data_IF_845778391318
#
_entry.id   IF_845778391318
#
_cell.length_a   1.000
_cell.length_b   1.000
_cell.length_c   1.000
_cell.angle_alpha   90.00
_cell.angle_beta   90.00
_cell.angle_gamma   90.00
#
_symmetry.space_group_name_H-M   'P 1'
#
loop_
_entity.id
_entity.type
_entity.pdbx_description
1 polymer ?
#
# COMPACT_ATOMS: atom_id res chain seq x y z
N UNK A 1 9.35 0.49 -15.61
CA UNK A 1 8.86 -1.08 -15.47
C UNK A 1 7.27 -0.74 -14.66
N UNK A 2 6.53 0.11 -14.80
CA UNK A 2 5.26 0.03 -13.32
C UNK A 2 4.00 0.59 -14.10
N UNK A 3 3.64 1.15 -15.01
CA UNK A 3 2.29 1.18 -15.66
C UNK A 3 1.42 0.13 -16.15
N UNK A 4 2.59 -0.86 -16.60
CA UNK A 4 1.46 -2.38 -16.79
C UNK A 4 0.95 -3.10 -15.78
N UNK A 5 2.06 -2.97 -14.86
CA UNK A 5 1.46 -3.52 -13.42
C UNK A 5 0.22 -3.10 -13.30
N UNK A 6 0.37 -1.36 -13.01
CA UNK A 6 -1.04 -0.83 -12.39
C UNK A 6 -2.22 -0.93 -13.46
N UNK A 7 -1.71 -1.14 -14.44
CA UNK A 7 -3.15 -1.42 -16.10
C UNK A 7 -3.64 -3.09 -15.42
N UNK A 8 -3.16 -3.75 -14.84
CA UNK A 8 -3.09 -5.29 -14.45
C UNK A 8 -3.99 -5.27 -13.57
N UNK A 9 -3.40 -4.56 -12.59
CA UNK A 9 -4.06 -4.16 -11.16
C UNK A 9 -5.63 -3.94 -11.05
N UNK A 10 -5.89 -2.44 -12.09
CA UNK A 10 -7.18 -1.97 -12.43
C UNK A 10 -7.81 -3.28 -12.70
N UNK A 11 -7.78 -3.93 -13.68
CA UNK A 11 -8.33 -5.28 -14.38
C UNK A 11 -8.64 -5.74 -13.24
N UNK A 12 -8.11 -6.54 -12.49
CA UNK A 12 -8.36 -7.42 -11.54
C UNK A 12 -8.88 -7.38 -10.43
N UNK A 13 -9.63 -5.88 -10.01
CA UNK A 13 -10.28 -5.65 -8.99
C UNK A 13 -9.46 -5.36 -7.60
N UNK A 14 -8.37 -5.55 -7.56
CA UNK A 14 -7.35 -5.04 -6.28
C UNK A 14 -7.60 -4.22 -5.60
N UNK A 15 -7.76 -2.83 -6.04
CA UNK A 15 -8.10 -1.91 -5.78
C UNK A 15 -9.36 -1.80 -4.92
N UNK A 16 -10.42 -2.30 -5.14
CA UNK A 16 -11.85 -2.33 -4.69
C UNK A 16 -11.36 -3.07 -3.44
N UNK A 17 -11.38 -4.42 -3.55
CA UNK A 17 -10.69 -5.59 -2.61
C UNK A 17 -10.18 -4.72 -1.24
N UNK A 18 -8.89 -3.85 -1.79
CA UNK A 18 -8.25 -3.33 -0.71
C UNK A 18 -9.02 -2.34 -0.13
N UNK A 19 -9.61 -1.23 -0.83
CA UNK A 19 -10.25 -0.22 -0.66
C UNK A 19 -11.69 -1.29 0.71
N UNK A 20 -12.84 -2.07 0.29
CA UNK A 20 -13.17 -2.11 0.99
C UNK A 20 -12.62 -2.93 2.26
N UNK A 21 -11.70 -3.19 2.39
CA UNK A 21 -10.87 -4.19 3.57
C UNK A 21 -10.33 -2.94 3.99
N UNK A 22 -10.03 -2.00 3.51
CA UNK A 22 -9.33 -0.66 4.38
C UNK A 22 -10.11 0.22 5.16
N UNK A 23 -11.22 0.73 4.59
CA UNK A 23 -12.54 1.07 5.13
C UNK A 23 -13.22 0.07 6.25
N UNK A 24 -13.05 -1.13 6.17
CA UNK A 24 -13.51 -2.21 7.58
C UNK A 24 -12.72 -1.64 8.59
N UNK A 25 -11.43 -1.72 8.49
CA UNK A 25 -10.35 -1.53 9.45
C UNK A 25 -10.62 -0.25 9.77
N UNK A 26 -10.21 0.74 8.97
CA UNK A 26 -10.90 2.30 9.42
C UNK A 26 -11.83 2.58 9.97
N UNK A 27 -13.10 2.12 9.76
CA UNK A 27 -14.06 2.32 10.57
C UNK A 27 -14.63 1.88 11.74
N UNK A 28 -14.36 0.32 11.71
CA UNK A 28 -14.31 -0.06 13.42
C UNK A 28 -13.23 0.41 14.26
N UNK A 29 -11.53 0.97 13.63
CA UNK A 29 -10.66 1.43 14.70
C UNK A 29 -11.09 3.39 14.67
N UNK A 30 -11.94 4.19 13.92
CA UNK A 30 -12.13 5.25 13.84
C UNK A 30 -10.82 6.19 13.53
N UNK A 31 -10.19 5.27 12.63
CA UNK A 31 -8.77 6.22 12.06
C UNK A 31 -9.31 6.81 10.77
N UNK A 32 -8.20 8.05 10.14
CA UNK A 32 -8.18 8.59 9.08
C UNK A 32 -7.20 8.33 8.15
N UNK A 33 -6.26 7.87 8.24
CA UNK A 33 -5.40 7.85 8.40
C UNK A 33 -4.45 6.12 7.68
N UNK A 34 -3.49 6.15 6.83
CA UNK A 34 -3.20 5.06 6.49
C UNK A 34 -2.02 5.05 6.05
N UNK A 35 -1.05 4.35 6.10
CA UNK A 35 0.45 4.15 6.47
C UNK A 35 1.00 3.22 5.70
N UNK A 36 1.12 3.33 4.44
CA UNK A 36 1.82 2.41 3.76
C UNK A 36 3.03 2.09 3.99
N UNK A 37 3.68 0.69 4.43
CA UNK A 37 4.99 0.40 4.51
C UNK A 37 5.84 -0.75 3.36
N UNK A 38 6.86 0.24 2.79
CA UNK A 38 7.19 -0.59 1.62
C UNK A 38 6.55 -0.34 0.63
N UNK A 39 5.99 1.08 0.22
CA UNK A 39 5.26 1.72 -1.27
C UNK A 39 6.27 1.41 -2.36
N UNK A 40 7.47 2.09 -2.22
CA UNK A 40 8.31 2.06 -3.60
C UNK A 40 8.17 3.38 -4.36
N UNK A 41 7.53 3.46 -5.35
CA UNK A 41 7.07 4.08 -6.40
C UNK A 41 5.63 4.17 -6.73
N UNK A 42 5.11 4.09 -5.33
CA UNK A 42 3.39 4.12 -5.75
C UNK A 42 2.21 2.77 -5.43
N UNK A 43 3.07 2.04 -5.96
CA UNK A 43 2.65 0.39 -6.20
C UNK A 43 0.42 0.36 -6.59
N UNK A 44 0.09 -0.09 -5.60
CA UNK A 44 -1.70 -0.40 -5.93
C UNK A 44 -2.06 0.42 -4.77
N UNK A 45 -1.34 1.41 -4.03
CA UNK A 45 -2.24 1.68 -3.04
C UNK A 45 -2.71 3.64 -3.29
N UNK A 46 -2.09 4.44 -4.03
CA UNK A 46 -2.85 5.42 -4.63
C UNK A 46 -4.31 5.17 -5.51
N UNK A 47 -4.45 4.02 -5.84
CA UNK A 47 -5.32 3.57 -6.89
C UNK A 47 -6.40 3.00 -5.81
N UNK A 48 -6.04 2.57 -4.96
CA UNK A 48 -6.90 1.65 -3.93
C UNK A 48 -7.65 2.88 -3.07
N UNK A 49 -6.47 3.82 -2.59
CA UNK A 49 -6.78 5.36 -2.04
C UNK A 49 -8.09 5.90 -2.82
N UNK A 50 -7.87 6.05 -3.73
CA UNK A 50 -8.51 7.33 -4.58
C UNK A 50 -9.81 5.71 -4.53
N UNK A 51 -9.66 5.14 -4.49
CA UNK A 51 -11.13 4.14 -4.80
C UNK A 51 -11.78 4.06 -3.33
N UNK A 52 -11.00 4.20 -2.17
CA UNK A 52 -11.73 4.03 -1.00
C UNK A 52 -11.97 5.41 -0.84
N UNK A 53 -11.96 6.81 -1.67
CA UNK A 53 -12.50 7.96 -1.50
C UNK A 53 -13.65 7.56 -1.88
N UNK A 54 -14.22 7.23 -2.74
CA UNK A 54 -15.30 6.93 -3.62
C UNK A 54 -16.07 6.20 -2.24
N UNK A 55 -16.34 5.87 -1.23
CA UNK A 55 -17.00 5.09 -0.26
C UNK A 55 -17.46 6.03 0.84
N UNK A 56 -18.44 6.32 0.64
CA UNK A 56 -19.37 6.29 1.59
C UNK A 56 -18.79 7.29 3.17
N UNK A 57 -18.29 8.10 3.71
CA UNK A 57 -17.88 8.81 5.01
C UNK A 57 -16.00 8.56 4.70
N UNK A 58 -15.25 8.13 3.70
CA UNK A 58 -13.88 7.60 3.83
C UNK A 58 -13.14 8.64 2.72
N UNK A 59 -14.01 9.82 2.19
CA UNK A 59 -13.56 11.27 1.68
C UNK A 59 -11.86 11.61 1.71
N UNK A 60 -12.11 11.86 2.71
CA UNK A 60 -11.32 12.53 4.12
C UNK A 60 -10.28 11.75 4.46
N UNK A 61 -10.00 10.49 4.09
CA UNK A 61 -8.72 9.66 4.81
C UNK A 61 -7.75 9.90 3.89
N UNK A 62 -6.58 10.08 4.88
CA UNK A 62 -5.03 10.24 3.87
C UNK A 62 -4.41 8.88 3.53
N UNK A 63 -3.66 8.88 2.95
CA UNK A 63 -2.61 8.23 2.49
C UNK A 63 -0.91 8.25 2.80
N UNK A 64 -0.57 8.19 3.46
CA UNK A 64 0.71 8.45 3.35
C UNK A 64 1.81 6.82 3.03
N UNK A 65 2.92 7.06 2.04
CA UNK A 65 3.59 5.98 1.43
C UNK A 65 4.53 6.45 2.00
N UNK A 66 5.46 5.15 2.31
CA UNK A 66 6.66 5.25 3.29
C UNK A 66 7.36 4.15 2.49
N UNK A 67 8.86 4.38 2.54
CA UNK A 67 10.09 3.35 1.78
C UNK A 67 11.23 3.51 3.17
N UNK A 68 12.11 2.36 3.50
CA UNK A 68 13.40 2.31 3.73
C UNK A 68 14.21 3.30 2.41
N UNK A 69 14.06 3.25 1.47
CA UNK A 69 14.96 3.96 0.80
C UNK A 69 14.38 5.23 -0.06
N UNK A 70 13.29 5.77 0.30
CA UNK A 70 12.70 6.85 -0.33
C UNK A 70 13.33 7.31 -1.82
N UNK A 71 12.38 7.16 -3.06
CA UNK A 71 12.53 7.89 -3.83
C UNK A 71 12.33 9.23 -4.38
N UNK A 72 13.49 10.23 -4.69
CA UNK A 72 13.54 11.68 -4.90
C UNK A 72 12.16 12.03 -5.73
N UNK A 73 12.24 11.03 -7.10
CA UNK A 73 10.62 11.10 -7.49
C UNK A 73 9.38 10.71 -7.53
N UNK A 74 9.41 9.40 -6.43
CA UNK A 74 8.23 9.26 -5.80
C UNK A 74 7.67 10.45 -5.08
N UNK A 75 8.89 11.03 -4.09
CA UNK A 75 8.62 12.16 -3.08
C UNK A 75 7.80 13.23 -4.50
N UNK A 76 8.37 13.20 -5.60
CA UNK A 76 8.07 14.74 -6.23
C UNK A 76 6.76 14.53 -6.82
N UNK A 77 6.54 13.02 -7.36
CA UNK A 77 5.33 13.22 -7.84
C UNK A 77 3.95 12.66 -6.87
N UNK A 78 4.25 12.70 -5.69
CA UNK A 78 3.17 12.14 -4.91
C UNK A 78 2.80 13.29 -4.30
N UNK A 79 4.09 14.49 -3.62
CA UNK A 79 4.02 15.50 -2.65
C UNK A 79 3.25 17.07 -3.46
N UNK A 80 3.41 16.95 -4.88
CA UNK A 80 2.32 17.82 -5.67
C UNK A 80 1.51 18.20 -5.83
N UNK A 81 0.53 17.32 -5.46
CA UNK A 81 -1.15 17.72 -5.26
C UNK A 81 -1.55 17.10 -3.44
N UNK A 82 -1.61 18.46 -3.24
CA UNK A 82 -2.11 17.84 -1.67
C UNK A 82 -3.64 17.68 -1.37
N UNK A 83 -4.52 17.85 -2.51
CA UNK A 83 -5.87 17.68 -3.13
C UNK A 83 -6.44 16.35 -2.78
N UNK A 84 -5.56 15.41 -3.60
CA UNK A 84 -5.92 13.68 -3.44
C UNK A 84 -5.54 13.08 -2.36
N UNK A 85 -4.94 14.12 -1.13
CA UNK A 85 -4.95 13.39 0.29
C UNK A 85 -3.83 12.42 0.36
N UNK A 86 -2.66 11.81 -0.87
CA UNK A 86 -2.12 10.98 -0.76
C UNK A 86 -0.64 12.31 -0.94
N UNK A 87 0.58 11.30 0.06
CA UNK A 87 1.66 12.02 0.34
C UNK A 87 2.47 10.69 0.48
N UNK A 88 4.00 10.95 0.29
CA UNK A 88 5.02 10.22 0.46
C UNK A 88 6.10 10.84 1.16
N UNK A 89 6.54 9.80 2.39
CA UNK A 89 7.24 10.48 3.24
C UNK A 89 8.93 10.53 2.99
N UNK A 90 9.71 11.62 3.09
CA UNK A 90 10.86 11.58 2.37
C UNK A 90 12.04 11.39 3.55
N UNK A 91 11.41 10.96 4.72
CA UNK A 91 12.16 10.27 5.79
C UNK A 91 12.14 8.86 5.83
N UNK A 92 13.50 7.32 5.33
CA UNK A 92 13.44 6.32 5.74
C UNK A 92 12.28 6.06 6.76
N UNK A 93 11.96 4.86 6.05
CA UNK A 93 11.03 4.66 7.47
C UNK A 93 11.38 2.98 7.42
N UNK A 94 11.87 2.33 8.70
CA UNK A 94 12.27 0.97 8.66
C UNK A 94 10.35 0.40 9.10
N UNK A 95 9.91 -0.78 8.46
CA UNK A 95 9.04 -1.30 8.43
C UNK A 95 8.88 -2.24 10.16
N UNK A 96 10.23 -2.72 9.93
CA UNK A 96 10.23 -3.66 11.61
C UNK A 96 10.71 -3.20 12.84
N UNK A 97 10.45 -1.28 12.87
CA UNK A 97 9.32 -0.82 13.55
C UNK A 97 8.09 -0.04 13.59
N UNK A 98 7.08 -0.38 13.70
CA UNK A 98 5.80 0.27 13.82
C UNK A 98 5.69 0.93 14.27
N UNK A 99 6.33 1.25 15.75
CA UNK A 99 5.85 1.97 16.94
C UNK A 99 6.71 3.39 16.60
N UNK A 100 7.61 3.23 15.65
CA UNK A 100 8.41 4.17 15.15
C UNK A 100 7.66 5.59 14.11
N UNK A 101 6.48 4.53 13.47
CA UNK A 101 5.86 5.37 12.33
C UNK A 101 4.57 5.75 12.69
N UNK A 102 4.58 6.86 12.01
CA UNK A 102 3.44 7.83 11.56
C UNK A 102 2.08 7.03 12.30
N UNK A 103 1.15 7.95 13.51
CA UNK A 103 0.35 7.08 13.63
C UNK A 103 -0.92 6.60 12.19
N UNK A 104 -1.44 5.53 12.33
CA UNK A 104 -2.70 5.22 11.30
C UNK A 104 -2.86 3.36 10.89
N UNK A 105 -3.34 2.94 10.25
CA UNK A 105 -3.56 1.73 9.85
C UNK A 105 -2.44 1.59 9.07
N UNK A 106 -1.13 0.44 9.65
CA UNK A 106 -0.36 -0.08 8.55
C UNK A 106 -0.80 -0.47 7.41
N UNK A 107 -0.17 -0.54 6.16
CA UNK A 107 -0.58 -1.46 5.58
C UNK A 107 1.12 -1.62 4.48
N UNK A 108 0.50 -3.25 4.01
CA UNK A 108 2.33 -3.28 3.60
C UNK A 108 1.43 -4.36 2.22
N UNK A 109 1.71 -3.71 1.12
CA UNK A 109 0.27 -4.13 -0.27
C UNK A 109 1.81 -4.75 -0.81
N UNK A 110 1.81 -5.50 -1.24
CA UNK A 110 2.80 -6.14 -2.16
C UNK A 110 4.81 -6.03 -1.86
N UNK A 111 4.73 -5.81 -0.13
CA UNK A 111 5.81 -5.95 0.43
C UNK A 111 6.04 -6.33 1.35
N UNK A 112 5.31 -7.15 1.76
CA UNK A 112 5.57 -7.95 3.01
C UNK A 112 6.76 -9.37 2.19
N UNK A 113 6.55 -9.65 1.19
CA UNK A 113 7.20 -11.14 0.36
C UNK A 113 8.51 -10.56 0.24
N UNK A 114 9.16 -9.51 0.43
CA UNK A 114 10.47 -9.23 0.43
C UNK A 114 11.30 -9.59 1.85
N UNK A 115 10.42 -9.73 2.61
CA UNK A 115 10.62 -9.46 4.26
C UNK A 115 10.97 -11.22 4.68
N UNK A 116 12.72 -10.91 5.40
CA UNK A 116 13.22 -12.69 5.42
C UNK A 116 12.42 -12.84 7.04
N UNK A 117 12.32 -14.37 6.85
CA UNK A 117 11.39 -14.69 7.76
C UNK A 117 11.61 -14.04 9.44
N UNK A 118 12.81 -13.52 9.57
CA UNK A 118 13.28 -13.06 11.04
C UNK A 118 12.64 -11.64 10.56
N UNK A 119 12.91 -10.63 9.81
CA UNK A 119 12.04 -8.89 9.85
C UNK A 119 10.40 -9.37 9.52
N UNK A 120 9.66 -10.42 8.96
CA UNK A 120 8.75 -10.17 9.14
C UNK A 120 8.03 -10.74 10.29
N UNK A 121 8.49 -11.87 11.14
CA UNK A 121 8.43 -11.76 12.58
C UNK A 121 8.70 -10.77 13.69
N UNK A 122 9.67 -9.67 13.31
CA UNK A 122 10.04 -8.49 14.20
C UNK A 122 8.38 -7.46 13.64
N UNK A 123 7.89 -7.28 12.38
CA UNK A 123 7.14 -6.56 12.11
C UNK A 123 5.74 -6.75 13.00
N UNK A 124 5.36 -8.48 12.50
CA UNK A 124 4.14 -8.71 13.62
C UNK A 124 4.59 -8.18 15.01
N UNK A 125 5.58 -8.56 15.45
CA UNK A 125 5.74 -8.65 17.06
C UNK A 125 6.06 -6.98 17.27
N UNK A 126 6.09 -6.08 16.28
CA UNK A 126 6.16 -4.66 16.91
C UNK A 126 4.81 -4.02 16.63
N UNK A 127 3.54 -4.52 15.64
CA UNK A 127 2.59 -4.61 15.71
C UNK A 127 1.54 -4.89 17.12
N UNK A 128 1.65 -5.86 17.26
CA UNK A 128 1.46 -6.56 18.73
C UNK A 128 1.63 -5.42 19.55
N UNK A 129 3.21 -5.25 19.79
CA UNK A 129 3.72 -4.77 21.33
C UNK A 129 3.08 -3.17 21.03
N UNK A 130 3.92 -2.63 20.09
CA UNK A 130 2.63 -1.10 19.58
C UNK A 130 1.15 -1.28 20.02
N UNK A 131 0.26 -2.34 19.65
CA UNK A 131 -1.27 -2.37 19.60
C UNK A 131 -2.29 -1.67 18.75
N UNK A 132 -1.16 -1.82 17.23
CA UNK A 132 -1.45 -0.55 16.13
C UNK A 132 -1.84 -1.53 15.01
N UNK A 133 -3.07 -1.48 14.27
CA UNK A 133 -3.79 -1.47 13.33
C UNK A 133 -2.82 -2.19 11.78
N UNK A 134 -2.53 -3.37 11.44
CA UNK A 134 -1.47 -4.20 10.20
C UNK A 134 -2.30 -4.47 9.31
N UNK A 135 -2.49 -3.92 8.67
CA UNK A 135 -3.33 -5.00 7.08
C UNK A 135 -2.09 -5.35 6.36
N UNK A 136 -1.89 -6.82 5.57
CA UNK A 136 -0.71 -7.23 5.05
C UNK A 136 -1.50 -7.65 3.68
N UNK A 137 -1.12 -7.02 2.73
CA UNK A 137 -2.09 -7.87 1.46
C UNK A 137 -1.00 -8.90 0.31
N UNK A 138 -1.19 -9.24 0.23
CA UNK A 138 -0.26 -9.90 -0.90
C UNK A 138 -0.57 -11.03 -2.02
N UNK A 139 -0.29 -10.24 -3.15
CA UNK A 139 -0.95 -10.64 -4.83
C UNK A 139 -0.16 -12.18 -5.15
N UNK A 140 -0.27 -12.85 -4.92
CA UNK A 140 0.25 -14.67 -5.02
C UNK A 140 0.78 -14.51 -6.31
N UNK A 141 1.93 -15.03 -6.26
CA UNK A 141 2.66 -15.09 -7.64
C UNK A 141 2.38 -15.25 -9.02
N UNK A 142 2.83 -14.62 -9.19
CA UNK A 142 2.25 -14.00 -11.05
C UNK A 142 2.58 -15.56 -12.13
N UNK A 143 1.86 -16.65 -11.44
CA UNK A 143 1.62 -17.78 -12.36
C UNK A 143 0.35 -17.10 -13.12
N UNK A 144 0.93 -16.11 -14.15
CA UNK A 144 -0.17 -15.51 -15.39
C UNK A 144 0.09 -17.19 -16.05
N UNK A 145 -0.87 -17.94 -16.44
CA UNK A 145 -0.52 -18.96 -17.56
C UNK A 145 0.23 -18.54 -18.54
N UNK A 146 1.44 -19.54 -19.06
CA UNK A 146 2.16 -18.91 -19.90
C UNK A 146 1.13 -18.61 -21.23
N UNK A 147 -0.02 -19.46 -21.18
CA UNK A 147 -1.05 -18.99 -22.40
C UNK A 147 -1.21 -17.26 -22.00
N UNK A 148 -2.09 -17.01 -21.05
CA UNK A 148 -2.46 -15.89 -20.89
C UNK A 148 -1.13 -15.00 -21.43
N UNK A 149 0.23 -14.61 -21.48
CA UNK A 149 1.46 -13.87 -21.83
C UNK A 149 1.50 -14.32 -23.21
N UNK A 150 1.06 -15.48 -23.98
CA UNK A 150 1.17 -15.56 -25.28
C UNK A 150 -0.19 -14.71 -26.06
N UNK A 151 -1.04 -15.20 -25.43
CA UNK A 151 -2.20 -14.31 -26.02
C UNK A 151 -1.95 -12.79 -26.20
N UNK A 152 -1.34 -12.03 -25.09
CA UNK A 152 -1.30 -10.72 -25.29
C UNK A 152 -0.15 -10.27 -25.39
N UNK A 153 1.08 -10.83 -25.92
CA UNK A 153 2.01 -10.58 -27.30
C UNK A 153 1.62 -9.74 -28.11
N UNK A 154 2.08 -8.29 -28.69
CA UNK A 154 1.84 -7.54 -29.80
C UNK A 154 2.18 -8.25 -31.33
N UNK A 155 1.20 -8.97 -32.00
CA UNK A 155 1.44 -9.62 -33.14
C UNK A 155 2.35 -8.52 -34.27
#
# INVERSE_FOLDING_TARGET
MTNLINVLLGMLGTSEVLAEMIAEVLQKQKLLKIIDLGSGSGGAMPLAAKTLHEIEGMHDVGLVMTDLYPSPESIAKFNQNTEDKISFLETPVDATDIAATPKGLKTMVNSFHYMSPKAARKILESAENSQQPLLIYEMAENKIPVFVWVLLLPL
#
